data_IF_079883033882
#
_entry.id   IF_079883033882
#
_cell.length_a   1.000
_cell.length_b   1.000
_cell.length_c   1.000
_cell.angle_alpha   90.00
_cell.angle_beta   90.00
_cell.angle_gamma   90.00
#
_symmetry.space_group_name_H-M   'P 1'
#
loop_
_entity.id
_entity.type
_entity.pdbx_description
1 polymer ?
#
# COMPACT_ATOMS: atom_id res chain seq x y z
N UNK A 1 12.69 -16.18 -22.99
CA UNK A 1 12.04 -16.85 -22.22
C UNK A 1 10.38 -16.13 -22.13
N UNK A 2 9.17 -16.59 -22.49
CA UNK A 2 7.93 -16.63 -22.33
C UNK A 2 7.89 -16.16 -20.42
N UNK A 3 7.19 -14.91 -20.35
CA UNK A 3 6.96 -15.02 -18.56
C UNK A 3 5.83 -16.59 -18.30
N UNK A 4 6.07 -17.06 -17.40
CA UNK A 4 5.22 -17.89 -16.68
C UNK A 4 4.91 -17.93 -15.07
N UNK A 5 4.29 -18.42 -14.64
CA UNK A 5 3.98 -18.58 -13.65
C UNK A 5 4.76 -19.45 -12.51
N UNK A 6 5.85 -19.46 -11.32
CA UNK A 6 6.96 -19.42 -10.77
C UNK A 6 6.49 -20.96 -9.57
N UNK A 7 4.75 -20.69 -9.34
CA UNK A 7 3.97 -21.76 -8.56
C UNK A 7 2.32 -22.03 -8.97
N UNK A 8 1.71 -22.18 -8.17
CA UNK A 8 0.23 -22.03 -8.56
C UNK A 8 -0.16 -20.47 -8.28
N UNK A 9 0.67 -19.62 -7.48
CA UNK A 9 -0.14 -18.15 -7.25
C UNK A 9 -0.03 -17.40 -8.98
N UNK A 10 -0.77 -16.43 -8.83
CA UNK A 10 -0.51 -15.21 -9.81
C UNK A 10 1.40 -14.74 -9.61
N UNK A 11 2.08 -14.67 -10.87
CA UNK A 11 3.14 -14.10 -10.83
C UNK A 11 3.09 -12.51 -11.62
N UNK A 12 4.13 -11.70 -10.52
CA UNK A 12 3.85 -10.16 -10.19
C UNK A 12 5.40 -9.82 -11.40
N UNK A 13 5.11 -9.68 -12.58
CA UNK A 13 6.83 -9.22 -13.13
C UNK A 13 7.04 -7.86 -13.32
N UNK A 14 8.17 -7.04 -12.39
CA UNK A 14 8.28 -5.87 -12.56
C UNK A 14 9.57 -5.85 -12.98
N UNK A 15 9.08 -4.63 -14.04
CA UNK A 15 10.29 -4.01 -14.84
C UNK A 15 10.86 -3.12 -14.59
N UNK A 16 11.53 -2.36 -13.74
CA UNK A 16 12.34 -1.01 -13.89
C UNK A 16 12.60 -0.83 -15.26
N UNK A 17 12.68 1.10 -15.31
CA UNK A 17 13.16 1.62 -16.42
C UNK A 17 15.14 1.14 -16.52
N UNK A 18 15.52 1.20 -17.55
CA UNK A 18 17.02 0.65 -17.78
C UNK A 18 17.68 -0.67 -16.18
N UNK A 19 16.73 -1.34 -16.00
CA UNK A 19 16.65 -2.47 -14.85
C UNK A 19 16.98 -1.56 -13.44
N UNK A 20 17.18 -0.81 -13.19
CA UNK A 20 17.68 0.36 -12.01
C UNK A 20 16.81 -0.78 -10.52
N UNK A 21 17.39 -0.37 -9.63
CA UNK A 21 17.40 -1.32 -8.43
C UNK A 21 16.87 -0.37 -7.60
N UNK A 22 15.82 -1.15 -7.02
CA UNK A 22 14.71 -0.31 -5.72
C UNK A 22 15.57 -0.37 -4.48
N UNK A 23 16.13 1.05 -4.48
CA UNK A 23 17.14 1.47 -3.33
C UNK A 23 16.17 2.19 -2.15
N UNK A 24 15.07 3.02 -2.72
CA UNK A 24 14.86 4.14 -1.77
C UNK A 24 13.14 4.14 -1.60
N UNK A 25 12.47 4.77 -0.54
CA UNK A 25 11.60 4.27 -0.10
C UNK A 25 10.86 5.86 -0.37
N UNK A 26 11.68 7.03 -1.10
CA UNK A 26 10.91 7.97 -1.43
C UNK A 26 11.08 8.27 -2.49
N UNK A 27 11.95 7.73 -3.64
CA UNK A 27 12.40 7.58 -4.82
C UNK A 27 11.54 6.28 -5.70
N UNK A 28 10.45 7.33 -6.56
CA UNK A 28 9.69 6.29 -7.33
C UNK A 28 10.09 6.06 -8.52
N UNK A 29 10.65 4.53 -9.18
CA UNK A 29 10.95 4.43 -10.04
C UNK A 29 10.31 4.08 -11.23
N UNK A 30 10.17 4.07 -12.78
CA UNK A 30 9.24 3.72 -13.82
C UNK A 30 9.30 2.75 -14.00
N UNK A 31 8.36 1.93 -14.95
CA UNK A 31 8.77 1.01 -15.31
C UNK A 31 7.38 0.08 -15.60
N UNK A 32 7.46 -1.33 -15.48
CA UNK A 32 5.89 -1.49 -16.37
C UNK A 32 5.66 -3.14 -15.11
N UNK A 33 4.69 -3.61 -14.74
CA UNK A 33 4.27 -4.29 -14.13
C UNK A 33 3.29 -5.24 -15.36
N UNK A 34 3.80 -6.36 -14.94
CA UNK A 34 3.15 -7.86 -16.15
C UNK A 34 2.76 -8.91 -14.99
N UNK A 35 1.33 -9.37 -15.34
CA UNK A 35 0.25 -10.28 -14.61
C UNK A 35 0.60 -11.78 -15.07
N UNK A 36 1.30 -12.13 -14.83
CA UNK A 36 0.75 -14.27 -15.19
C UNK A 36 -0.01 -14.62 -14.40
N UNK A 37 -1.15 -15.16 -14.92
CA UNK A 37 -1.80 -16.12 -14.12
C UNK A 37 -2.80 -17.19 -14.43
N UNK A 38 -3.14 -18.35 -14.39
CA UNK A 38 -3.90 -18.96 -14.86
C UNK A 38 -4.98 -18.94 -15.16
N UNK A 39 -5.53 -17.84 -13.79
CA UNK A 39 -7.00 -17.46 -14.25
C UNK A 39 -6.96 -16.28 -15.52
N UNK A 40 -7.47 -16.26 -16.40
CA UNK A 40 -6.98 -15.25 -17.70
C UNK A 40 -7.97 -13.88 -17.60
N UNK A 41 -8.75 -13.75 -16.20
CA UNK A 41 -9.63 -12.75 -16.11
C UNK A 41 -8.24 -12.08 -15.05
N UNK A 42 -7.55 -12.29 -14.32
CA UNK A 42 -6.63 -11.44 -13.34
C UNK A 42 -5.23 -11.03 -14.40
N UNK A 43 -5.08 -11.60 -15.69
CA UNK A 43 -3.52 -11.17 -16.15
C UNK A 43 -3.98 -9.72 -16.71
N UNK A 44 -3.24 -9.41 -16.19
CA UNK A 44 -3.07 -7.58 -17.07
C UNK A 44 -1.37 -7.60 -16.94
N UNK A 45 -1.35 -6.69 -18.00
CA UNK A 45 0.29 -5.69 -17.77
C UNK A 45 -0.16 -4.06 -18.09
N UNK A 46 1.04 -3.26 -17.68
CA UNK A 46 1.07 -1.67 -18.30
C UNK A 46 1.73 -1.09 -16.95
N UNK A 47 2.01 0.44 -17.54
CA UNK A 47 3.05 1.02 -16.97
C UNK A 47 2.83 1.35 -15.75
N UNK A 48 3.89 1.36 -14.50
CA UNK A 48 3.67 1.62 -13.60
C UNK A 48 4.85 2.51 -12.80
N UNK A 49 4.92 3.21 -11.64
CA UNK A 49 6.36 3.37 -10.73
C UNK A 49 5.86 2.49 -9.57
N UNK A 50 7.31 2.54 -9.20
CA UNK A 50 7.75 1.25 -8.01
C UNK A 50 8.30 1.95 -7.00
N UNK A 51 8.45 1.51 -5.62
CA UNK A 51 9.67 2.08 -4.71
C UNK A 51 9.66 1.50 -3.63
N UNK A 52 10.20 1.43 -2.99
CA UNK A 52 10.71 0.66 -1.54
C UNK A 52 9.74 1.20 -0.54
N UNK A 53 9.17 0.61 0.81
CA UNK A 53 8.66 1.28 2.15
C UNK A 53 8.77 0.42 3.33
N UNK A 54 8.22 0.90 4.12
CA UNK A 54 8.48 0.32 5.50
C UNK A 54 9.00 0.82 6.39
N UNK A 55 8.72 0.97 7.70
CA UNK A 55 10.00 1.40 8.52
C UNK A 55 10.98 0.28 8.61
N UNK A 56 10.67 -0.50 10.05
CA UNK A 56 12.09 -1.43 10.00
C UNK A 56 12.31 -2.33 9.26
N UNK A 57 10.91 -2.75 8.23
CA UNK A 57 11.42 -3.79 7.25
C UNK A 57 11.85 -3.45 6.05
N UNK A 58 12.13 -2.20 5.86
CA UNK A 58 12.97 -1.74 4.78
C UNK A 58 14.42 -2.06 5.42
N UNK A 59 15.10 -2.77 6.06
CA UNK A 59 16.03 -2.77 6.91
C UNK A 59 16.40 -4.27 7.05
N UNK A 60 15.47 -5.12 6.25
CA UNK A 60 15.72 -6.66 5.87
C UNK A 60 16.00 -6.95 5.15
N UNK A 61 16.23 -8.18 4.77
CA UNK A 61 16.44 -8.91 3.49
C UNK A 61 15.96 -8.72 2.72
N UNK A 62 14.48 -9.39 2.84
CA UNK A 62 13.51 -8.91 1.43
C UNK A 62 12.54 -7.78 1.88
N UNK A 63 13.01 -7.05 0.40
CA UNK A 63 12.47 -5.41 0.88
C UNK A 63 10.76 -5.64 0.33
N UNK A 64 10.34 -4.78 1.07
CA UNK A 64 7.99 -4.80 0.39
C UNK A 64 8.56 -3.38 -0.27
N UNK A 65 7.58 -3.09 -1.18
CA UNK A 65 7.05 -2.50 -2.13
C UNK A 65 6.14 -1.70 -2.05
N UNK A 66 5.80 -0.51 -2.81
CA UNK A 66 4.56 0.20 -2.66
C UNK A 66 4.89 0.14 -4.88
N UNK A 67 3.18 -0.53 -5.58
CA UNK A 67 3.06 -0.46 -6.57
C UNK A 67 2.40 0.92 -6.65
N UNK A 68 2.50 1.98 -8.10
CA UNK A 68 1.54 2.82 -8.25
C UNK A 68 1.17 2.81 -10.25
N UNK A 69 -0.24 2.21 -10.30
CA UNK A 69 -0.31 1.79 -11.61
C UNK A 69 -0.05 3.92 -12.28
N UNK A 70 -0.04 3.66 -13.67
CA UNK A 70 -0.24 4.60 -14.55
C UNK A 70 -2.15 5.73 -14.26
N UNK A 71 -2.47 4.22 -14.34
CA UNK A 71 -4.06 4.40 -14.45
C UNK A 71 -4.81 3.25 -12.96
N UNK A 72 -5.86 3.94 -12.71
CA UNK A 72 -6.59 3.26 -11.93
C UNK A 72 -6.40 1.78 -12.19
N UNK A 73 -6.79 0.98 -11.23
CA UNK A 73 -6.41 -0.67 -11.93
C UNK A 73 -7.14 -1.49 -10.76
N UNK A 74 -7.87 -2.10 -11.42
CA UNK A 74 -8.35 -3.67 -10.10
C UNK A 74 -7.31 -4.59 -10.59
N UNK A 75 -6.03 -5.08 -9.51
CA UNK A 75 -5.17 -5.75 -8.91
C UNK A 75 -6.02 -7.68 -9.01
N UNK A 76 -5.90 -8.29 -9.71
CA UNK A 76 -6.47 -9.71 -9.13
C UNK A 76 -7.85 -10.02 -8.99
N UNK A 77 -8.42 -9.40 -9.46
CA UNK A 77 -10.11 -9.46 -9.26
C UNK A 77 -10.25 -8.62 -7.74
N UNK A 78 -9.23 -7.88 -7.55
CA UNK A 78 -9.41 -7.32 -5.91
C UNK A 78 -10.76 -6.54 -6.01
N UNK A 79 -11.21 -5.68 -4.70
CA UNK A 79 -12.65 -5.23 -5.22
C UNK A 79 -12.10 -3.44 -5.20
N UNK A 80 -10.89 -2.72 -4.98
CA UNK A 80 -10.70 -1.83 -5.67
C UNK A 80 -10.03 -1.62 -6.74
N UNK A 81 -10.25 -0.14 -6.83
CA UNK A 81 -10.19 -0.10 -8.38
C UNK A 81 -9.21 1.40 -8.49
N UNK A 82 -7.70 1.35 -7.65
CA UNK A 82 -7.48 2.36 -7.67
C UNK A 82 -5.44 2.27 -7.97
N UNK A 83 -4.65 3.34 -7.94
CA UNK A 83 -3.67 3.52 -8.22
C UNK A 83 -2.77 2.83 -7.67
N UNK A 84 -2.24 3.06 -6.51
CA UNK A 84 -1.28 2.15 -5.31
C UNK A 84 -1.76 1.18 -4.65
N UNK A 85 -0.88 0.34 -5.20
CA UNK A 85 -1.24 -1.24 -4.11
C UNK A 85 0.09 -1.15 -3.36
N UNK A 86 0.02 -2.31 -2.35
CA UNK A 86 1.76 -3.01 -1.59
C UNK A 86 1.86 -4.65 -1.61
N UNK A 87 3.17 -4.57 -2.15
CA UNK A 87 3.61 -5.95 -1.98
C UNK A 87 3.96 -5.88 -0.62
N UNK A 88 3.47 -6.67 0.46
CA UNK A 88 3.96 -6.87 1.51
C UNK A 88 4.68 -8.14 1.71
N UNK A 89 5.94 -8.07 1.89
CA UNK A 89 7.18 -9.30 1.81
C UNK A 89 6.87 -9.96 3.46
N UNK A 90 6.43 -9.63 4.03
CA UNK A 90 5.43 -10.73 5.79
C UNK A 90 7.19 -11.00 5.85
N UNK A 91 8.60 -10.49 5.45
CA UNK A 91 9.51 -10.96 6.53
C UNK A 91 9.88 -11.89 7.40
N UNK A 92 9.14 -10.76 8.40
CA UNK A 92 9.53 -11.16 9.87
C UNK A 92 8.65 -12.00 10.32
N UNK A 93 7.19 -12.80 10.05
CA UNK A 93 6.47 -13.02 9.60
C UNK A 93 6.91 -14.50 9.73
N UNK A 94 7.55 -15.67 10.66
CA UNK A 94 7.61 -16.92 9.94
C UNK A 94 6.66 -17.53 9.42
N UNK A 95 5.41 -17.32 9.45
CA UNK A 95 4.49 -17.75 9.03
C UNK A 95 3.51 -17.42 7.36
N UNK A 96 4.25 -16.00 7.25
CA UNK A 96 3.83 -15.08 6.49
C UNK A 96 2.32 -15.17 6.51
N UNK A 97 1.59 -15.31 7.21
CA UNK A 97 0.34 -15.21 6.68
C UNK A 97 -0.61 -14.26 7.77
N UNK A 98 0.01 -14.13 9.10
CA UNK A 98 -0.50 -13.30 10.36
C UNK A 98 -1.46 -11.93 9.68
N UNK A 99 -0.70 -11.48 8.63
CA UNK A 99 -1.63 -9.91 8.20
C UNK A 99 -2.63 -10.72 7.11
N UNK A 100 -3.00 -11.29 6.66
CA UNK A 100 -3.93 -11.97 5.90
C UNK A 100 -5.06 -13.16 6.43
N UNK A 101 -4.69 -13.12 7.82
CA UNK A 101 -5.58 -13.78 8.86
C UNK A 101 -5.94 -12.67 9.76
N UNK A 102 -5.41 -11.36 9.84
CA UNK A 102 -5.97 -10.77 10.73
C UNK A 102 -7.03 -9.65 9.42
N UNK A 103 -6.56 -9.53 8.68
CA UNK A 103 -7.87 -9.00 7.48
C UNK A 103 -8.45 -10.21 7.51
N UNK A 104 -8.26 -11.41 7.29
CA UNK A 104 -9.54 -12.23 6.97
C UNK A 104 -11.02 -11.76 8.56
N UNK A 105 -10.48 -11.89 9.50
CA UNK A 105 -11.19 -11.97 10.89
C UNK A 105 -11.80 -10.39 10.47
N UNK A 106 -10.94 -9.56 10.38
CA UNK A 106 -11.63 -8.33 10.34
C UNK A 106 -12.89 -8.54 9.33
N UNK A 107 -12.46 -8.85 8.17
CA UNK A 107 -13.59 -9.31 7.07
C UNK A 107 -14.72 -9.83 7.57
N UNK A 108 -14.44 -11.10 8.61
CA UNK A 108 -15.67 -11.76 8.94
C UNK A 108 -16.38 -11.09 10.23
N UNK A 109 -16.45 -10.09 10.92
CA UNK A 109 -16.51 -9.38 12.14
C UNK A 109 -17.29 -8.02 11.24
N UNK A 110 -17.37 -8.10 9.96
CA UNK A 110 -18.22 -7.17 9.51
C UNK A 110 -17.62 -5.57 9.49
N UNK A 111 -16.26 -5.40 9.61
CA UNK A 111 -15.53 -4.30 9.83
C UNK A 111 -15.89 -3.45 8.03
N UNK A 112 -15.89 -1.82 8.78
CA UNK A 112 -16.36 -1.17 7.46
C UNK A 112 -15.25 -0.88 6.72
N UNK A 113 -13.88 -1.55 6.64
CA UNK A 113 -13.01 -1.20 5.69
C UNK A 113 -12.25 -2.69 6.57
N UNK A 114 -12.24 -3.45 5.43
CA UNK A 114 -10.76 -4.33 5.62
C UNK A 114 -9.78 -4.46 4.45
N UNK A 115 -8.55 -4.20 4.47
CA UNK A 115 -7.73 -4.60 3.08
C UNK A 115 -7.68 -5.73 2.49
N UNK A 116 -7.74 -5.60 1.30
CA UNK A 116 -7.68 -7.54 0.91
C UNK A 116 -6.11 -7.89 0.42
N UNK A 117 -6.22 -9.39 0.31
CA UNK A 117 -4.82 -9.89 0.99
C UNK A 117 -5.13 -11.01 -0.52
N UNK A 118 -4.14 -10.76 -0.99
CA UNK A 118 -3.85 -12.14 -2.14
C UNK A 118 -2.22 -12.27 -2.12
N UNK A 119 -2.09 -13.51 -2.11
CA UNK A 119 -0.75 -14.07 -1.82
C UNK A 119 -0.08 -14.27 -3.99
N UNK A 120 1.05 -13.85 -4.12
CA UNK A 120 1.64 -13.29 -5.31
C UNK A 120 3.26 -13.79 -5.10
N UNK A 121 3.66 -14.63 -6.39
CA UNK A 121 5.20 -14.60 -6.57
C UNK A 121 5.37 -12.97 -7.23
N UNK A 122 6.98 -12.70 -6.97
CA UNK A 122 6.95 -11.30 -7.52
C UNK A 122 8.93 -11.76 -7.87
N UNK A 123 8.80 -11.57 -9.37
CA UNK A 123 9.98 -10.89 -10.28
C UNK A 123 10.49 -9.67 -10.41
N UNK A 124 11.71 -9.26 -9.86
CA UNK A 124 11.87 -7.73 -10.11
C UNK A 124 13.14 -7.61 -11.06
N UNK A 125 13.18 -7.35 -12.16
CA UNK A 125 14.07 -7.39 -13.17
C UNK A 125 14.96 -8.77 -13.69
N UNK A 126 14.11 -9.44 -13.61
CA UNK A 126 14.14 -10.48 -14.21
C UNK A 126 15.06 -11.61 -12.88
N UNK A 127 15.12 -11.03 -11.73
CA UNK A 127 15.24 -11.70 -10.87
C UNK A 127 14.13 -12.31 -9.44
N UNK A 128 13.93 -13.61 -9.27
CA UNK A 128 12.90 -13.86 -8.41
C UNK A 128 12.75 -13.41 -7.02
N UNK A 129 11.70 -12.63 -6.82
CA UNK A 129 11.95 -12.28 -5.11
C UNK A 129 11.25 -12.95 -4.31
N UNK A 130 10.14 -14.09 -4.85
CA UNK A 130 9.85 -14.62 -3.60
C UNK A 130 8.34 -14.52 -3.63
N UNK A 131 7.60 -15.24 -2.67
CA UNK A 131 6.28 -14.67 -1.67
C UNK A 131 6.07 -13.62 -1.76
N UNK A 132 5.22 -12.52 -1.77
CA UNK A 132 4.23 -11.60 -1.47
C UNK A 132 3.08 -11.66 -1.17
N UNK A 133 2.89 -10.66 0.01
CA UNK A 133 1.35 -10.47 -0.04
C UNK A 133 0.42 -9.00 -0.73
N UNK A 134 -0.21 -8.85 -2.12
CA UNK A 134 -0.81 -8.47 -2.30
C UNK A 134 -1.98 -7.68 -1.76
N UNK A 135 -1.73 -6.40 -1.06
CA UNK A 135 -2.62 -5.67 -0.29
C UNK A 135 -2.87 -3.54 -1.02
N UNK A 136 -3.81 -3.98 -0.60
CA UNK A 136 -4.57 -2.12 -0.24
C UNK A 136 -3.25 -1.61 0.27
N UNK A 137 -3.02 -0.29 -0.24
CA UNK A 137 -2.33 0.65 -0.07
C UNK A 137 -3.34 1.64 1.19
N UNK A 138 -3.44 1.42 2.36
CA UNK A 138 -4.25 2.09 3.58
C UNK A 138 -4.48 3.70 3.23
N UNK A 139 -5.19 4.14 2.38
CA UNK A 139 -5.16 5.54 2.08
C UNK A 139 -7.02 5.58 1.87
N UNK A 140 -7.09 7.10 1.82
CA UNK A 140 -9.11 7.40 0.90
C UNK A 140 -8.96 7.08 -0.25
N UNK A 141 -10.37 6.66 -0.33
CA UNK A 141 -10.75 5.70 -1.39
C UNK A 141 -12.21 4.96 -1.32
N UNK A 142 -12.48 5.11 -2.56
CA UNK A 142 -13.62 3.69 -2.98
C UNK A 142 -13.09 2.13 -2.68
N UNK A 143 -13.91 1.43 -1.22
CA UNK A 143 -13.40 0.47 -1.19
C UNK A 143 -12.10 0.37 -0.67
N UNK A 144 -11.81 1.45 -0.01
CA UNK A 144 -11.12 1.47 1.28
C UNK A 144 -11.48 2.27 2.32
N UNK A 145 -10.81 2.89 2.80
CA UNK A 145 -11.06 3.89 4.24
C UNK A 145 -11.80 5.08 3.66
N UNK A 146 -13.38 4.75 3.30
CA UNK A 146 -14.45 5.94 2.83
C UNK A 146 -14.26 6.91 4.23
N UNK A 147 -13.77 8.49 3.18
CA UNK A 147 -13.84 9.47 4.39
C UNK A 147 -14.31 10.57 3.73
N UNK A 148 -14.96 11.53 4.20
CA UNK A 148 -15.52 13.16 3.67
C UNK A 148 -14.52 13.35 3.60
N UNK A 149 -14.29 13.98 1.99
CA UNK A 149 -13.12 15.55 1.59
C UNK A 149 -13.35 16.88 2.42
N UNK A 150 -12.14 16.69 3.12
CA UNK A 150 -12.22 18.34 3.30
C UNK A 150 -11.65 19.02 2.50
N UNK A 151 -12.34 20.51 2.73
CA UNK A 151 -12.16 21.59 1.85
C UNK A 151 -11.53 22.10 2.85
N UNK A 152 -10.31 22.58 1.41
CA UNK A 152 -8.66 23.11 2.37
C UNK A 152 -9.11 24.31 2.39
N UNK A 153 -9.84 25.00 2.05
CA UNK A 153 -10.24 26.45 2.42
C UNK A 153 -10.82 27.01 3.49
N UNK A 154 -11.68 26.07 4.62
CA UNK A 154 -12.31 25.93 4.95
C UNK A 154 -11.45 26.46 6.61
N UNK A 155 -11.44 27.34 7.41
CA UNK A 155 -10.51 27.33 8.79
C UNK A 155 -11.84 27.50 10.08
N UNK A 156 -12.90 27.01 9.83
CA UNK A 156 -13.65 27.30 11.14
C UNK A 156 -14.81 25.79 11.08
N UNK A 157 -15.14 25.99 12.14
CA UNK A 157 -16.12 24.74 12.77
C UNK A 157 -17.52 25.21 11.85
N UNK A 158 -18.46 24.03 11.09
CA UNK A 158 -17.95 23.25 11.05
C UNK A 158 -17.45 22.18 10.19
N UNK A 159 -16.73 23.27 9.65
CA UNK A 159 -16.21 22.65 8.50
C UNK A 159 -14.91 22.02 8.79
N UNK A 160 -14.25 22.26 9.47
CA UNK A 160 -12.85 21.41 10.44
C UNK A 160 -13.55 19.96 10.48
N UNK A 161 -14.55 19.52 10.52
CA UNK A 161 -15.27 17.91 11.46
C UNK A 161 -15.51 16.74 9.67
N UNK A 162 -14.52 16.76 8.74
CA UNK A 162 -14.57 16.02 7.96
C UNK A 162 -13.80 14.85 8.57
N UNK A 163 -13.46 14.09 7.44
CA UNK A 163 -13.11 12.82 7.97
C UNK A 163 -11.44 12.93 7.93
N UNK A 164 -10.72 12.34 8.99
CA UNK A 164 -9.49 12.52 9.33
C UNK A 164 -9.13 10.69 9.26
N UNK A 165 -7.97 10.06 8.75
CA UNK A 165 -7.06 9.24 8.44
C UNK A 165 -5.85 9.17 9.89
N UNK A 166 -6.09 8.59 10.94
CA UNK A 166 -5.33 8.58 11.77
C UNK A 166 -4.14 7.04 11.97
N UNK A 167 -2.81 7.06 12.02
CA UNK A 167 -1.97 6.12 12.64
C UNK A 167 -1.87 6.29 13.69
N UNK A 168 -1.78 4.92 14.50
CA UNK A 168 -0.92 4.86 15.99
C UNK A 168 0.63 4.60 15.31
N UNK A 169 1.14 5.49 15.51
CA UNK A 169 2.68 5.21 15.20
C UNK A 169 4.04 5.39 15.78
N UNK A 170 4.77 3.96 16.45
CA UNK A 170 5.67 4.45 17.21
C UNK A 170 7.20 4.88 16.08
N UNK A 171 6.77 4.88 14.92
CA UNK A 171 7.94 6.21 14.08
C UNK A 171 7.20 7.34 13.87
N UNK A 172 6.01 8.29 14.39
CA UNK A 172 5.76 9.38 14.14
C UNK A 172 6.59 10.51 14.13
N UNK A 173 7.58 10.29 14.93
CA UNK A 173 8.46 11.72 14.96
C UNK A 173 9.42 11.63 13.64
N UNK A 174 9.21 10.42 12.76
CA UNK A 174 9.68 10.77 10.96
C UNK A 174 8.99 11.37 10.39
N UNK A 175 7.76 11.56 10.61
CA UNK A 175 6.59 12.26 9.79
C UNK A 175 6.74 13.56 9.72
N UNK A 176 5.83 13.76 8.70
CA UNK A 176 5.94 15.51 9.00
C UNK A 176 4.55 15.95 9.68
N UNK A 177 3.87 15.29 9.98
CA UNK A 177 2.61 15.90 10.51
C UNK A 177 2.07 14.35 11.62
N UNK A 178 2.59 14.80 12.89
CA UNK A 178 2.25 13.59 13.74
C UNK A 178 2.18 15.16 15.02
N UNK A 179 1.51 14.17 16.56
CA UNK A 179 1.10 14.63 17.72
C UNK A 179 0.84 13.26 18.49
N UNK A 180 1.06 13.81 20.13
CA UNK A 180 0.83 12.89 21.12
C UNK A 180 -0.31 13.09 21.76
N UNK A 181 -1.27 12.20 22.26
CA UNK A 181 -2.46 12.19 22.52
C UNK A 181 -2.18 12.32 24.15
N UNK A 182 -3.28 12.62 24.92
CA UNK A 182 -3.59 12.79 26.06
C UNK A 182 -2.83 11.41 27.28
N UNK A 183 -3.26 10.11 26.09
CA UNK A 183 -2.78 8.70 26.73
C UNK A 183 -1.45 8.84 26.54
N UNK A 184 -0.23 9.79 25.87
CA UNK A 184 1.14 9.42 25.75
C UNK A 184 1.06 8.46 24.25
N UNK A 185 0.02 8.34 23.84
CA UNK A 185 -0.01 7.62 22.23
C UNK A 185 0.33 8.44 21.10
N UNK A 186 1.52 8.11 20.51
CA UNK A 186 1.80 8.82 19.38
C UNK A 186 1.16 8.36 18.07
N UNK A 187 0.43 9.70 16.93
CA UNK A 187 0.04 9.15 16.60
C UNK A 187 0.02 10.23 15.37
N UNK A 188 0.65 9.67 13.85
CA UNK A 188 0.94 10.25 12.52
C UNK A 188 -1.08 10.91 11.21
N UNK A 189 -0.83 11.77 11.22
CA UNK A 189 -1.68 11.68 10.70
C UNK A 189 -1.75 11.71 9.26
N UNK A 190 -2.21 10.82 8.62
CA UNK A 190 -2.48 10.14 7.09
C UNK A 190 -3.09 10.66 5.87
N UNK A 191 -4.27 11.60 6.88
CA UNK A 191 -5.40 12.50 5.56
C UNK A 191 -5.82 13.46 6.75
N UNK A 192 -6.16 15.04 6.67
CA UNK A 192 -5.55 15.14 5.00
C UNK A 192 -3.50 15.00 4.78
N UNK A 193 -3.45 15.19 3.07
CA UNK A 193 -1.93 14.89 2.71
C UNK A 193 -1.27 15.88 3.61
N UNK A 194 -0.14 15.60 4.16
CA UNK A 194 1.15 16.98 4.78
C UNK A 194 0.93 17.86 3.86
N UNK A 195 0.72 18.37 2.50
CA UNK A 195 0.45 19.30 2.27
C UNK A 195 -0.49 20.13 1.88
N UNK A 196 -1.75 19.49 2.22
CA UNK A 196 -3.33 19.82 2.47
C UNK A 196 -3.76 20.38 3.53
N UNK A 197 -2.83 20.08 4.91
CA UNK A 197 -3.65 19.78 6.39
C UNK A 197 -2.90 21.44 6.94
N UNK A 198 -4.25 22.23 7.57
CA UNK A 198 -3.71 23.29 8.00
C UNK A 198 -3.34 23.19 9.73
N UNK A 199 -2.81 24.40 10.44
CA UNK A 199 -3.08 24.05 11.69
C UNK A 199 -3.47 23.94 12.57
N UNK A 200 -5.24 24.75 11.87
CA UNK A 200 -6.50 25.05 12.79
C UNK A 200 -6.65 23.42 12.53
N UNK A 201 -6.72 22.31 11.79
CA UNK A 201 -6.85 21.34 11.90
C UNK A 201 -6.32 20.34 12.74
N UNK A 202 -5.16 20.88 13.54
CA UNK A 202 -4.19 20.10 14.58
C UNK A 202 -4.66 20.61 15.64
N UNK A 203 -5.47 21.39 15.82
CA UNK A 203 -5.61 22.13 17.39
C UNK A 203 -7.05 22.09 17.94
#
# INVERSE_FOLDING_TARGET
MSAQQFSNLPTFYITTDSAQPITSKSTWLPGYLSIVSSDSTERLSGPMTVRGRGNSTWNMAKKPYRIKMAKKTKLLNLPAHEKDWVLLANHADKTLIRNAVAFKIGSLLGFEFTPSARFVDVVVNNQFMGNYMLTDQIERGDLRVRLEKLDSTMSEQPALSGGYLLEIDGFASSEPVWFTSSQAVKITVKYPDDDEITPEQLN
#
